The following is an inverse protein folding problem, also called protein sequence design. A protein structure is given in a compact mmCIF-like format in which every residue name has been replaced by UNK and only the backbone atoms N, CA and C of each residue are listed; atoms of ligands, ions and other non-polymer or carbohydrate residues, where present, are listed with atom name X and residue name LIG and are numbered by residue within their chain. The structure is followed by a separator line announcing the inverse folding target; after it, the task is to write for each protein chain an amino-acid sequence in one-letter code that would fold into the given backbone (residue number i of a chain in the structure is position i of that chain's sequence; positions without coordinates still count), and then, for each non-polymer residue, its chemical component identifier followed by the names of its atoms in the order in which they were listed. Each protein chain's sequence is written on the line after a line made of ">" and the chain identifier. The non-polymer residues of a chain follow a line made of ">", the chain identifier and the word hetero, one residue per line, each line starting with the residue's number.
data_IF_272940977170
#
_entry.id   IF_272940977170
#
_cell.length_a   1.000
_cell.length_b   1.000
_cell.length_c   1.000
_cell.angle_alpha   90.00
_cell.angle_beta   90.00
_cell.angle_gamma   90.00
#
_symmetry.space_group_name_H-M   'P 1'
#
loop_
_entity.id
_entity.type
_entity.pdbx_description
1 polymer ?
#
# COMPACT_ATOMS: atom_id res chain seq x y z
N UNK A 1 61.20 20.24 0.20
CA UNK A 1 60.50 19.63 1.10
C UNK A 1 59.33 20.21 1.22
N UNK A 2 59.30 21.48 1.66
CA UNK A 2 57.54 22.03 1.70
C UNK A 2 57.10 22.02 0.72
N UNK A 3 57.34 22.43 -0.78
CA UNK A 3 56.08 21.61 -1.65
C UNK A 3 55.57 20.24 -1.74
N UNK A 4 56.46 19.43 -0.92
CA UNK A 4 56.69 17.64 -0.88
C UNK A 4 55.54 17.16 -0.31
N UNK A 5 55.48 18.22 1.14
CA UNK A 5 54.74 18.23 1.85
C UNK A 5 53.16 18.77 1.69
N UNK A 6 53.22 19.79 0.87
CA UNK A 6 51.90 20.41 0.53
C UNK A 6 50.86 19.42 -0.75
N UNK A 7 51.85 18.76 -1.51
CA UNK A 7 51.24 17.45 -2.45
C UNK A 7 51.18 16.59 -1.80
N UNK A 8 51.73 15.84 -0.41
CA UNK A 8 51.19 14.46 0.13
C UNK A 8 50.08 15.46 0.98
N UNK A 9 50.13 16.50 1.91
CA UNK A 9 48.78 17.13 2.77
C UNK A 9 47.43 16.68 1.13
N UNK A 10 47.62 17.52 0.33
CA UNK A 10 46.36 17.51 -0.64
C UNK A 10 46.14 15.91 -1.25
N UNK A 11 47.12 15.29 -1.36
CA UNK A 11 46.83 13.23 -1.45
C UNK A 11 45.79 13.05 -0.46
N UNK A 12 46.19 13.67 0.72
CA UNK A 12 45.78 12.89 2.05
C UNK A 12 44.42 13.53 2.20
N UNK A 13 43.89 14.58 1.41
CA UNK A 13 42.49 15.05 1.56
C UNK A 13 41.40 15.05 0.54
N UNK A 14 42.26 14.09 -0.45
CA UNK A 14 41.30 13.33 -1.34
C UNK A 14 40.89 12.06 -1.35
N UNK A 15 41.60 11.18 -0.40
CA UNK A 15 41.36 9.85 0.24
C UNK A 15 40.34 10.16 1.80
N UNK A 16 39.81 10.66 1.68
CA UNK A 16 38.48 11.37 2.66
C UNK A 16 37.03 11.22 2.46
N UNK A 17 36.83 11.08 0.99
CA UNK A 17 35.73 11.19 0.53
C UNK A 17 34.76 10.18 0.48
N UNK A 18 34.97 8.69 0.90
CA UNK A 18 34.44 7.57 1.50
C UNK A 18 33.64 7.62 2.73
N UNK A 19 33.63 8.65 3.44
CA UNK A 19 33.14 8.46 5.20
C UNK A 19 32.20 7.56 5.12
N UNK A 20 30.75 7.09 4.24
CA UNK A 20 29.66 6.63 4.51
C UNK A 20 30.31 5.08 3.43
N UNK A 21 29.91 4.40 4.34
CA UNK A 21 29.98 2.80 3.47
C UNK A 21 28.70 3.17 2.70
N UNK A 22 28.43 2.30 1.86
CA UNK A 22 27.71 1.91 0.90
C UNK A 22 26.85 0.86 1.71
N UNK A 23 25.45 1.20 1.60
CA UNK A 23 24.18 0.47 2.71
C UNK A 23 24.16 -0.87 1.94
N UNK A 24 24.93 -2.53 2.28
CA UNK A 24 24.31 -3.39 1.46
C UNK A 24 23.21 -4.09 2.24
N UNK A 25 22.50 -4.57 1.97
CA UNK A 25 21.37 -5.67 2.57
C UNK A 25 22.11 -6.84 3.19
N UNK A 26 21.89 -6.71 4.58
CA UNK A 26 22.50 -8.29 5.30
C UNK A 26 21.44 -9.42 4.49
N UNK A 27 22.25 -10.18 4.27
CA UNK A 27 21.97 -11.72 3.55
C UNK A 27 20.95 -11.97 4.96
N UNK A 28 19.71 -12.32 4.67
CA UNK A 28 19.13 -13.09 5.90
C UNK A 28 19.33 -14.58 5.60
N UNK A 29 20.07 -15.59 6.40
CA UNK A 29 19.73 -16.77 6.32
C UNK A 29 18.49 -17.06 6.66
N UNK A 30 17.57 -17.44 5.92
CA UNK A 30 16.36 -18.04 5.83
C UNK A 30 15.80 -19.68 5.81
N UNK A 31 17.31 -20.25 6.08
CA UNK A 31 17.51 -21.72 6.21
C UNK A 31 16.57 -21.90 7.65
N UNK A 32 15.62 -22.62 7.80
CA UNK A 32 15.20 -23.43 8.93
C UNK A 32 14.05 -22.26 9.58
N UNK A 33 13.99 -20.79 9.00
CA UNK A 33 12.81 -20.09 9.67
C UNK A 33 11.27 -20.50 9.34
N UNK A 34 11.05 -21.35 7.98
CA UNK A 34 9.66 -21.92 8.07
C UNK A 34 9.81 -23.02 8.16
N UNK A 35 9.23 -23.72 8.70
CA UNK A 35 9.09 -25.03 8.65
C UNK A 35 9.66 -26.23 7.36
N UNK A 36 10.74 -26.47 7.17
CA UNK A 36 11.20 -27.64 5.88
C UNK A 36 10.23 -28.74 6.13
N UNK A 37 8.95 -28.82 4.94
CA UNK A 37 8.52 -29.88 4.70
C UNK A 37 9.74 -30.74 4.31
N UNK A 38 10.02 -31.62 5.09
CA UNK A 38 10.56 -32.65 4.81
C UNK A 38 10.51 -33.55 3.74
N UNK A 39 10.80 -33.34 2.17
CA UNK A 39 10.17 -33.90 1.27
C UNK A 39 10.43 -35.09 1.04
N UNK A 40 9.61 -35.49 1.78
CA UNK A 40 9.65 -37.06 1.11
C UNK A 40 9.08 -37.69 0.09
N UNK A 41 9.75 -37.70 -0.62
CA UNK A 41 9.81 -38.58 -2.09
C UNK A 41 8.19 -37.98 -3.01
N UNK A 42 7.34 -36.88 -2.77
CA UNK A 42 6.39 -36.17 -4.15
C UNK A 42 7.16 -35.31 -4.46
N UNK A 43 8.08 -35.52 -5.05
CA UNK A 43 8.73 -34.47 -6.08
C UNK A 43 7.89 -34.03 -7.22
N UNK A 44 7.00 -33.32 -6.16
CA UNK A 44 6.15 -32.26 -7.68
C UNK A 44 7.31 -31.16 -8.00
N UNK A 45 8.17 -31.35 -9.20
CA UNK A 45 8.76 -30.71 -9.73
C UNK A 45 8.33 -28.83 -9.16
N UNK A 46 9.48 -28.91 -8.22
CA UNK A 46 9.14 -27.00 -7.96
C UNK A 46 10.21 -26.21 -9.03
N UNK A 47 9.80 -26.14 -10.24
CA UNK A 47 9.88 -25.93 -11.74
C UNK A 47 9.76 -24.11 -11.20
N UNK A 48 8.53 -23.86 -10.72
CA UNK A 48 7.72 -22.73 -10.62
C UNK A 48 8.10 -21.62 -8.86
N UNK A 49 9.14 -21.28 -8.94
CA UNK A 49 9.47 -20.60 -7.73
C UNK A 49 8.58 -18.87 -8.09
N UNK A 50 7.81 -18.82 -8.54
CA UNK A 50 6.97 -17.23 -9.20
C UNK A 50 6.39 -17.09 -7.55
N UNK A 51 6.70 -16.00 -6.52
CA UNK A 51 6.05 -15.98 -5.39
C UNK A 51 4.03 -15.82 -6.12
N UNK A 52 3.80 -16.51 -5.73
CA UNK A 52 2.04 -16.17 -5.77
C UNK A 52 1.73 -14.28 -5.59
N UNK A 53 2.39 -13.60 -4.65
CA UNK A 53 2.30 -12.53 -4.55
C UNK A 53 2.61 -11.73 -5.44
N UNK A 54 3.32 -12.16 -6.54
CA UNK A 54 4.04 -11.70 -8.03
C UNK A 54 2.92 -12.08 -9.22
N UNK A 55 2.09 -12.81 -9.07
CA UNK A 55 1.02 -13.16 -9.78
C UNK A 55 0.26 -12.06 -10.13
N UNK A 56 0.01 -11.51 -11.52
CA UNK A 56 -1.21 -10.82 -11.81
C UNK A 56 -2.72 -11.25 -11.33
N UNK A 57 -3.01 -10.23 -10.17
CA UNK A 57 -4.68 -10.32 -10.22
C UNK A 57 -5.91 -10.66 -10.73
N UNK A 58 -5.64 -10.54 -12.09
CA UNK A 58 -6.62 -10.94 -13.23
C UNK A 58 -6.28 -12.28 -13.18
N UNK A 59 -4.80 -12.76 -13.14
CA UNK A 59 -4.87 -14.63 -13.69
C UNK A 59 -5.48 -15.38 -12.46
N UNK A 60 -5.62 -14.74 -11.20
CA UNK A 60 -6.12 -15.33 -9.68
C UNK A 60 -7.47 -15.07 -9.94
N UNK A 61 -7.94 -13.94 -10.00
CA UNK A 61 -9.58 -13.92 -10.33
C UNK A 61 -10.06 -13.81 -11.56
N UNK A 62 -10.70 -15.25 -11.79
CA UNK A 62 -10.84 -15.80 -13.68
C UNK A 62 -12.19 -14.86 -13.68
N UNK A 63 -13.23 -14.34 -12.56
CA UNK A 63 -14.34 -13.93 -12.78
C UNK A 63 -14.63 -12.95 -13.11
N UNK A 64 -15.74 -12.57 -14.56
CA UNK A 64 -15.35 -11.63 -15.26
C UNK A 64 -16.51 -10.53 -14.11
N UNK A 65 -17.11 -10.97 -13.44
CA UNK A 65 -17.59 -9.68 -12.58
C UNK A 65 -16.92 -8.82 -11.68
N UNK A 66 -16.17 -10.07 -11.27
CA UNK A 66 -15.43 -9.59 -9.94
C UNK A 66 -14.08 -9.13 -10.94
N UNK A 67 -13.50 -8.96 -11.62
CA UNK A 67 -12.67 -8.31 -12.35
C UNK A 67 -13.33 -6.78 -12.37
N UNK A 68 -14.04 -6.54 -12.76
CA UNK A 68 -14.73 -5.45 -13.27
C UNK A 68 -15.26 -4.45 -12.02
N UNK A 69 -16.09 -5.56 -10.58
CA UNK A 69 -15.82 -4.77 -9.80
C UNK A 69 -13.93 -4.43 -8.71
N UNK A 70 -13.56 -5.22 -8.99
CA UNK A 70 -11.77 -4.49 -8.18
C UNK A 70 -11.70 -2.85 -9.49
N UNK A 71 -11.94 -3.71 -10.96
CA UNK A 71 -11.14 -2.23 -11.84
C UNK A 71 -12.13 -0.95 -11.50
N UNK A 72 -13.21 -0.94 -10.52
CA UNK A 72 -13.89 0.17 -10.58
C UNK A 72 -13.67 0.35 -8.95
N UNK A 73 -13.41 -0.10 -8.16
CA UNK A 73 -12.84 -0.03 -6.93
C UNK A 73 -10.91 0.61 -6.55
N UNK A 74 -10.18 0.36 -7.71
CA UNK A 74 -8.95 0.54 -8.26
C UNK A 74 -9.04 2.32 -8.39
N UNK A 75 -10.09 2.30 -9.26
CA UNK A 75 -10.21 3.74 -10.25
C UNK A 75 -10.59 4.96 -8.86
N UNK A 76 -11.84 4.11 -7.89
CA UNK A 76 -12.67 5.30 -7.24
C UNK A 76 -12.11 5.26 -5.84
N UNK A 77 -11.34 4.58 -5.43
CA UNK A 77 -10.65 4.56 -4.24
C UNK A 77 -10.28 5.57 -3.28
N UNK A 78 -10.57 6.05 -2.80
CA UNK A 78 -9.83 6.88 -1.64
C UNK A 78 -8.15 6.62 -1.35
N UNK A 79 -8.45 5.53 -0.99
CA UNK A 79 -6.89 4.58 -0.21
C UNK A 79 -5.79 4.87 -1.30
N UNK A 80 -6.48 4.53 -2.89
CA UNK A 80 -5.52 4.43 -3.99
C UNK A 80 -5.28 5.84 -4.62
N UNK A 81 -6.31 6.51 -4.73
CA UNK A 81 -5.53 7.89 -4.83
C UNK A 81 -4.78 8.25 -3.39
N UNK A 82 -4.95 8.71 -2.48
CA UNK A 82 -3.91 9.07 -0.99
C UNK A 82 -2.49 8.66 -1.86
N UNK A 83 -2.72 7.19 -1.98
CA UNK A 83 -1.66 6.67 -2.48
C UNK A 83 -0.69 7.16 -3.37
N UNK A 84 -1.77 7.22 -4.25
CA UNK A 84 -0.98 7.96 -5.78
C UNK A 84 0.00 9.82 -5.58
N UNK A 85 -0.93 10.27 -4.53
CA UNK A 85 -0.71 11.22 -4.56
C UNK A 85 0.41 11.51 -3.24
N UNK A 86 0.57 10.62 -2.17
CA UNK A 86 1.92 10.85 -1.81
C UNK A 86 3.15 10.12 -2.60
N UNK A 87 2.97 9.50 -3.41
CA UNK A 87 4.27 8.87 -4.31
C UNK A 87 4.13 10.37 -5.28
N UNK A 88 3.44 11.40 -5.78
CA UNK A 88 3.54 12.47 -5.80
C UNK A 88 4.42 13.34 -5.22
N UNK A 89 3.48 13.79 -4.02
CA UNK A 89 4.76 14.24 -3.39
C UNK A 89 6.12 14.19 -2.97
N UNK A 90 6.22 12.83 -2.54
CA UNK A 90 7.99 12.24 -2.15
C UNK A 90 8.25 12.94 -3.38
N UNK A 91 7.96 12.44 -5.07
CA UNK A 91 8.95 12.77 -5.99
C UNK A 91 9.17 14.32 -5.73
N UNK A 92 8.19 14.97 -6.06
CA UNK A 92 8.74 16.55 -5.61
C UNK A 92 9.73 16.65 -4.36
N UNK A 93 9.44 15.93 -3.59
CA UNK A 93 10.78 16.31 -2.39
C UNK A 93 11.71 15.56 -2.85
N UNK A 94 11.93 14.84 -4.05
CA UNK A 94 13.45 13.85 -4.54
C UNK A 94 13.55 15.38 -5.67
N UNK A 95 12.75 15.62 -6.06
CA UNK A 95 13.23 17.22 -7.18
C UNK A 95 14.38 18.01 -6.40
N UNK A 96 13.29 18.77 -5.13
CA UNK A 96 14.13 19.51 -4.06
C UNK A 96 16.07 19.10 -3.68
N UNK A 97 15.43 17.98 -3.42
CA UNK A 97 17.16 16.96 -2.87
C UNK A 97 17.75 17.31 -4.05
N UNK A 98 17.45 17.24 -5.47
CA UNK A 98 18.45 17.15 -6.54
C UNK A 98 18.50 19.08 -6.71
N UNK A 99 17.60 19.47 -6.76
CA UNK A 99 17.87 21.26 -6.87
C UNK A 99 18.80 21.78 -5.77
N UNK A 100 19.03 21.13 -4.50
CA UNK A 100 19.66 21.55 -3.15
C UNK A 100 21.33 21.44 -3.79
N UNK A 101 21.57 20.79 -5.14
CA UNK A 101 23.12 20.76 -5.74
C UNK A 101 23.17 22.30 -6.87
N UNK A 102 22.32 22.72 -7.01
CA UNK A 102 22.08 24.31 -7.90
C UNK A 102 22.37 25.71 -7.13
N UNK A 103 22.92 26.73 -6.96
CA UNK A 103 23.09 27.90 -6.64
C UNK A 103 20.81 28.26 -6.69
N UNK A 104 20.77 28.80 -5.54
CA UNK A 104 20.04 29.35 -5.20
C UNK A 104 19.85 31.09 -5.55
N UNK A 105 18.67 32.26 -5.86
CA UNK A 105 18.93 33.63 -5.88
C UNK A 105 17.66 33.78 -5.53
N UNK A 106 17.86 34.83 -4.80
CA UNK A 106 16.74 35.13 -3.94
C UNK A 106 16.75 36.85 -3.97
N UNK A 107 15.43 37.32 -4.71
CA UNK A 107 15.37 38.59 -4.76
C UNK A 107 14.38 39.33 -3.56
N UNK A 108 14.72 40.39 -2.96
CA UNK A 108 14.08 40.66 -1.57
C UNK A 108 14.07 41.88 -1.62
N UNK A 109 13.17 42.48 -2.74
CA UNK A 109 12.85 44.18 -2.75
C UNK A 109 12.18 45.01 -1.22
N UNK A 110 13.09 45.83 -0.70
CA UNK A 110 12.69 46.26 0.50
C UNK A 110 12.37 48.00 0.32
N UNK A 111 11.10 47.99 1.27
CA UNK A 111 11.16 49.77 1.12
C UNK A 111 11.29 50.02 2.78
N UNK A 112 11.20 51.09 2.72
CA UNK A 112 11.21 51.71 4.12
C UNK A 112 11.06 52.87 4.10
N UNK A 113 9.82 53.56 4.78
CA UNK A 113 9.71 55.02 5.21
C UNK A 113 9.42 55.44 6.47
N UNK A 114 10.36 56.72 6.74
CA UNK A 114 10.58 56.29 7.96
C UNK A 114 10.57 58.46 8.53
N UNK A 115 9.65 58.64 9.35
CA UNK A 115 9.31 60.05 9.77
C UNK A 115 9.50 60.16 11.17
N UNK A 116 10.20 60.97 11.34
CA UNK A 116 9.99 61.55 12.80
C UNK A 116 10.36 63.23 13.11
N UNK A 117 9.31 63.75 14.14
CA UNK A 117 9.70 64.53 14.45
C UNK A 117 8.80 65.73 13.57
N UNK A 118 7.96 65.63 12.52
CA UNK A 118 7.44 66.47 11.70
C UNK A 118 8.18 66.82 10.72
N UNK A 119 9.24 65.65 10.58
CA UNK A 119 10.43 66.17 8.79
C UNK A 119 9.90 65.66 8.14
N UNK A 120 10.22 65.61 7.08
CA UNK A 120 9.59 65.10 5.86
C UNK A 120 10.22 63.74 5.66
N UNK A 121 9.00 62.64 5.61
CA UNK A 121 9.45 61.31 5.19
C UNK A 121 10.90 60.66 4.10
N UNK A 122 11.80 60.14 4.74
CA UNK A 122 12.76 59.55 4.56
C UNK A 122 12.51 58.34 3.95
N UNK A 123 12.34 58.09 2.35
CA UNK A 123 12.40 56.94 1.78
C UNK A 123 13.21 56.08 1.01
N UNK A 124 13.36 55.02 1.77
CA UNK A 124 14.47 54.01 0.71
C UNK A 124 14.07 53.06 -0.08
N UNK A 125 14.32 52.83 -0.92
CA UNK A 125 14.31 50.96 -1.51
C UNK A 125 15.31 50.35 -1.78
N UNK A 126 15.33 48.83 -1.40
CA UNK A 126 16.63 48.40 -1.72
C UNK A 126 16.28 47.15 -2.38
N UNK A 127 17.16 47.03 -3.57
CA UNK A 127 16.47 45.56 -3.96
C UNK A 127 17.69 44.73 -4.52
N UNK A 128 17.90 43.96 -3.07
CA UNK A 128 19.10 42.92 -3.09
C UNK A 128 18.81 42.01 -4.50
N UNK A 129 19.68 41.50 -4.52
CA UNK A 129 20.01 39.88 -5.22
C UNK A 129 20.83 39.31 -4.66
N UNK A 130 20.61 38.22 -4.14
CA UNK A 130 21.43 37.31 -2.99
C UNK A 130 21.32 36.16 -4.04
N UNK A 131 22.94 35.40 -4.26
CA UNK A 131 22.69 33.96 -4.89
C UNK A 131 23.48 33.59 -3.61
N UNK A 132 23.19 32.31 -3.30
CA UNK A 132 23.76 31.58 -2.25
C UNK A 132 23.80 30.13 -3.32
N UNK A 133 25.36 29.01 -3.04
CA UNK A 133 25.45 28.12 -3.20
C UNK A 133 26.01 27.15 -1.86
N UNK A 134 25.40 25.89 -1.84
CA UNK A 134 25.91 24.62 -0.97
C UNK A 134 27.02 23.92 -1.37
N UNK A 135 28.20 24.31 -1.29
CA UNK A 135 29.30 22.69 -2.01
C UNK A 135 29.06 21.90 -1.51
N UNK A 136 28.75 20.89 -1.71
CA UNK A 136 28.65 19.12 -1.12
C UNK A 136 30.46 18.46 -0.65
N UNK A 137 31.12 19.46 0.21
CA UNK A 137 32.40 18.51 0.84
C UNK A 137 32.44 17.73 0.99
N UNK A 138 31.41 16.78 2.03
CA UNK A 138 31.22 15.66 2.88
C UNK A 138 30.38 14.62 2.42
N UNK A 139 29.46 15.23 1.18
CA UNK A 139 28.61 14.19 0.52
C UNK A 139 27.35 14.14 1.35
N UNK A 140 27.43 15.26 2.25
CA UNK A 140 25.54 15.55 2.76
C UNK A 140 24.29 15.44 1.90
N UNK A 141 24.75 15.82 1.00
CA UNK A 141 23.30 16.64 -0.15
C UNK A 141 23.14 15.26 -1.07
N UNK A 142 24.78 14.56 -1.35
CA UNK A 142 24.78 13.39 -2.04
C UNK A 142 23.96 12.75 -0.84
N UNK A 143 23.99 11.97 0.11
CA UNK A 143 23.22 11.27 1.15
C UNK A 143 21.74 11.91 1.10
N UNK A 144 21.55 12.94 1.47
CA UNK A 144 19.89 13.50 1.32
C UNK A 144 19.61 12.98 -0.39
N UNK A 145 20.18 12.96 -1.01
CA UNK A 145 19.62 12.78 -2.75
C UNK A 145 18.99 11.43 -2.49
N UNK A 146 20.45 10.06 -1.96
CA UNK A 146 19.97 8.51 -1.72
C UNK A 146 18.82 8.23 -1.10
N UNK A 147 19.14 8.79 0.20
CA UNK A 147 17.97 8.71 1.02
C UNK A 147 16.40 9.31 0.32
N UNK A 148 16.20 10.13 -0.19
CA UNK A 148 15.19 10.74 -1.43
C UNK A 148 14.71 9.53 -1.90
N UNK A 149 15.54 9.01 -2.59
CA UNK A 149 15.43 7.83 -3.78
C UNK A 149 15.29 6.30 -3.31
N UNK A 150 15.73 6.16 -2.21
CA UNK A 150 14.81 5.35 -1.71
C UNK A 150 13.78 5.13 -0.77
N UNK A 151 13.36 6.54 -0.13
CA UNK A 151 11.61 6.98 -0.04
C UNK A 151 11.34 7.18 -0.93
N UNK A 152 11.16 7.45 -2.07
CA UNK A 152 10.28 7.30 -3.23
C UNK A 152 10.14 5.80 -3.58
N UNK A 153 11.33 4.83 -3.74
CA UNK A 153 10.81 3.05 -4.08
C UNK A 153 10.08 2.80 -2.60
N UNK A 154 10.44 2.82 -1.56
CA UNK A 154 9.99 2.85 -0.51
C UNK A 154 7.91 2.82 -0.95
N UNK A 155 7.44 4.65 -1.24
CA UNK A 155 6.62 5.04 -1.40
C UNK A 155 5.80 4.61 -2.25
N UNK A 156 6.31 3.97 -3.35
CA UNK A 156 5.89 3.24 -4.22
C UNK A 156 5.68 1.62 -4.11
N UNK A 157 6.53 0.98 -3.35
CA UNK A 157 6.26 -0.27 -3.10
C UNK A 157 5.18 -0.16 -1.92
N UNK A 158 4.97 0.67 -1.14
CA UNK A 158 3.61 0.98 -0.28
C UNK A 158 2.07 1.34 -1.20
N UNK A 159 2.50 1.74 -2.20
CA UNK A 159 1.36 2.09 -3.05
C UNK A 159 0.82 0.82 -3.70
N UNK A 160 1.57 -0.49 -4.15
CA UNK A 160 1.16 -1.73 -4.61
C UNK A 160 0.84 -2.34 -3.43
N UNK A 161 1.14 -2.05 -2.42
CA UNK A 161 0.50 -3.17 -0.55
C UNK A 161 -1.23 -2.45 -0.61
N UNK A 162 -1.28 -1.16 -0.47
CA UNK A 162 -3.00 -0.25 -0.97
C UNK A 162 -3.47 -0.95 -1.82
N UNK A 163 -2.66 -0.77 -2.96
CA UNK A 163 -3.64 -2.09 -4.25
C UNK A 163 -3.50 -3.24 -3.94
N UNK A 164 -3.15 -3.79 -2.95
CA UNK A 164 -3.54 -5.28 -3.30
C UNK A 164 -4.67 -5.50 -1.94
N UNK A 165 -4.46 -4.58 -0.86
CA UNK A 165 -5.58 -4.30 0.09
C UNK A 165 -6.87 -4.43 -0.46
N UNK A 166 -7.14 -3.59 -1.50
CA UNK A 166 -8.36 -3.07 -2.04
C UNK A 166 -8.62 -4.58 -2.85
N UNK A 167 -8.12 -4.74 -3.34
CA UNK A 167 -8.31 -6.13 -4.04
C UNK A 167 -8.26 -7.07 -3.54
N UNK A 168 -8.08 -7.44 -2.21
CA UNK A 168 -7.93 -8.52 -1.24
C UNK A 168 -9.88 -8.05 -0.45
N UNK A 169 -10.16 -7.19 -0.72
CA UNK A 169 -10.90 -6.24 0.66
C UNK A 169 -12.23 -6.74 -0.42
N UNK A 170 -12.18 -6.23 -1.94
CA UNK A 170 -13.02 -6.53 -2.63
C UNK A 170 -13.63 -8.06 -3.07
N UNK A 171 -12.62 -8.33 -3.19
CA UNK A 171 -12.95 -10.53 -3.13
C UNK A 171 -13.44 -10.65 -2.39
N UNK A 172 -12.89 -10.71 -1.08
CA UNK A 172 -13.31 -11.12 0.08
C UNK A 172 -15.12 -11.02 -0.10
N UNK A 173 -15.33 -9.50 0.33
CA UNK A 173 -16.77 -9.00 0.20
C UNK A 173 -17.85 -9.55 -1.14
N UNK A 174 -17.15 -9.73 -2.20
CA UNK A 174 -18.07 -10.20 -3.10
C UNK A 174 -18.27 -11.74 -3.27
N UNK A 175 -16.98 -12.88 -2.85
CA UNK A 175 -17.48 -14.05 -1.94
C UNK A 175 -17.93 -14.48 -0.80
N UNK A 176 -18.18 -13.44 0.18
CA UNK A 176 -18.83 -13.37 1.27
C UNK A 176 -20.53 -13.30 0.75
N UNK A 177 -20.92 -12.28 -0.29
CA UNK A 177 -22.31 -12.10 -0.84
C UNK A 177 -22.67 -13.30 -1.49
N UNK A 178 -21.60 -13.98 -2.27
CA UNK A 178 -21.85 -15.30 -3.17
C UNK A 178 -22.48 -16.62 -2.18
N UNK A 179 -21.78 -16.65 -1.10
CA UNK A 179 -21.69 -17.04 0.06
C UNK A 179 -23.34 -17.32 0.87
N UNK A 180 -23.58 -15.72 1.12
CA UNK A 180 -24.84 -15.62 1.68
C UNK A 180 -25.80 -16.29 0.63
N UNK A 181 -25.72 -15.68 -0.30
CA UNK A 181 -26.73 -15.99 -1.13
C UNK A 181 -27.05 -17.57 -1.46
N UNK A 182 -25.96 -18.42 -1.70
CA UNK A 182 -26.04 -20.02 -1.66
C UNK A 182 -26.93 -20.09 -0.06
N UNK A 183 -26.78 -19.79 0.76
CA UNK A 183 -27.07 -20.14 1.98
C UNK A 183 -28.42 -19.99 2.11
N UNK A 184 -29.05 -18.37 1.70
CA UNK A 184 -30.39 -17.96 1.44
C UNK A 184 -31.24 -18.98 0.67
N UNK A 185 -30.55 -19.63 -0.53
CA UNK A 185 -31.24 -20.50 -1.70
C UNK A 185 -31.18 -22.00 -0.85
N UNK A 186 -30.05 -22.68 0.26
CA UNK A 186 -31.06 -23.95 1.04
C UNK A 186 -31.74 -23.53 2.21
N UNK A 187 -31.65 -22.15 2.44
CA UNK A 187 -32.74 -22.04 3.74
C UNK A 187 -34.16 -21.89 3.16
N UNK A 188 -34.16 -21.81 1.64
CA UNK A 188 -35.60 -21.74 1.23
C UNK A 188 -35.62 -22.69 0.67
N UNK A 189 -34.97 -23.84 0.61
CA UNK A 189 -35.17 -24.92 0.24
C UNK A 189 -35.89 -25.80 1.05
N UNK A 190 -35.00 -25.74 2.62
CA UNK A 190 -35.24 -26.30 3.34
C UNK A 190 -36.28 -25.70 4.05
N UNK A 191 -37.00 -24.52 3.29
CA UNK A 191 -38.24 -24.06 4.52
C UNK A 191 -39.57 -25.20 3.82
N UNK A 192 -39.45 -25.52 2.27
CA UNK A 192 -40.19 -25.62 1.43
C UNK A 192 -40.11 -27.17 1.62
N UNK A 193 -39.06 -27.84 2.25
CA UNK A 193 -39.41 -29.15 2.47
C UNK A 193 -40.09 -29.53 4.17
N UNK A 194 -39.55 -28.83 4.81
CA UNK A 194 -40.45 -28.76 5.82
C UNK A 194 -41.80 -28.29 6.09
N UNK A 195 -42.09 -27.82 5.04
CA UNK A 195 -43.69 -27.41 4.58
C UNK A 195 -44.63 -28.43 3.84
N UNK A 196 -43.77 -29.02 3.04
CA UNK A 196 -44.23 -30.60 2.42
C UNK A 196 -44.40 -31.72 3.30
N UNK A 197 -43.51 -31.75 4.86
CA UNK A 197 -43.09 -32.77 5.40
C UNK A 197 -44.42 -32.14 6.35
N UNK A 198 -44.94 -31.30 6.85
CA UNK A 198 -45.92 -30.56 7.59
C UNK A 198 -47.17 -31.81 6.90
N UNK A 199 -47.05 -30.76 5.54
CA UNK A 199 -48.40 -31.13 4.84
C UNK A 199 -48.47 -32.86 4.74
N UNK A 200 -47.57 -33.38 4.49
CA UNK A 200 -47.33 -35.03 4.38
C UNK A 200 -48.08 -35.18 5.70
N UNK A 201 -47.43 -34.94 7.06
CA UNK A 201 -47.66 -35.50 8.55
C UNK A 201 -49.45 -35.25 8.62
N UNK A 202 -49.87 -33.96 8.39
CA UNK A 202 -51.46 -33.99 8.22
C UNK A 202 -52.46 -34.98 7.75
N UNK A 203 -51.95 -35.62 6.05
CA UNK A 203 -52.57 -36.34 5.41
C UNK A 203 -52.40 -38.11 6.04
N UNK A 204 -51.32 -37.86 6.89
CA UNK A 204 -51.28 -39.76 7.42
C UNK A 204 -51.98 -39.63 8.79
N UNK A 205 -52.01 -38.41 9.42
CA UNK A 205 -52.87 -38.55 10.99
C UNK A 205 -53.89 -38.75 10.32
N UNK A 206 -54.98 -37.83 9.23
CA UNK A 206 -56.34 -37.90 8.61
C UNK A 206 -56.62 -39.54 8.52
N UNK A 207 -55.56 -40.30 7.59
CA UNK A 207 -55.27 -41.76 7.40
C UNK A 207 -55.18 -42.51 8.80
N UNK A 208 -54.78 -42.36 9.49
CA UNK A 208 -55.21 -42.85 11.54
C UNK A 208 -53.48 -43.25 11.40
N UNK A 209 -52.17 -42.59 10.41
CA UNK A 209 -51.21 -43.47 10.56
C UNK A 209 -50.62 -43.01 11.72
N UNK A 210 -50.33 -41.59 11.97
CA UNK A 210 -49.82 -40.86 13.24
C UNK A 210 -50.19 -40.26 14.11
N UNK A 211 -49.55 -39.47 15.10
CA UNK A 211 -50.36 -38.88 16.29
C UNK A 211 -50.47 -37.49 15.76
N UNK A 212 -51.56 -36.74 16.57
CA UNK A 212 -51.23 -35.08 16.57
C UNK A 212 -50.15 -34.79 16.72
N UNK A 213 -49.61 -35.42 18.05
CA UNK A 213 -48.57 -34.55 18.52
C UNK A 213 -46.93 -34.72 17.56
N UNK A 214 -46.98 -35.56 16.42
CA UNK A 214 -46.08 -35.52 15.57
C UNK A 214 -46.61 -34.47 14.49
N UNK A 215 -47.87 -34.63 14.10
CA UNK A 215 -47.73 -32.75 13.35
C UNK A 215 -47.42 -31.43 13.90
N UNK A 216 -48.07 -31.55 15.63
CA UNK A 216 -47.08 -30.16 15.97
C UNK A 216 -46.05 -30.12 16.11
N UNK A 217 -45.27 -31.57 16.21
CA UNK A 217 -43.76 -31.39 15.91
C UNK A 217 -43.32 -30.73 14.82
N UNK A 218 -43.86 -31.63 13.99
CA UNK A 218 -43.50 -31.37 12.20
C UNK A 218 -43.74 -29.53 12.02
N UNK A 219 -44.67 -29.07 12.65
CA UNK A 219 -45.30 -27.48 12.16
C UNK A 219 -44.24 -26.55 12.66
N UNK A 220 -44.03 -27.25 14.39
CA UNK A 220 -43.31 -26.16 15.00
C UNK A 220 -41.71 -26.36 14.20
N UNK A 221 -41.23 -27.36 13.81
CA UNK A 221 -39.99 -27.96 12.77
C UNK A 221 -40.37 -26.62 11.84
N UNK A 222 -40.83 -26.90 10.81
CA UNK A 222 -41.97 -25.77 10.06
C UNK A 222 -41.20 -24.34 9.85
N UNK A 223 -41.82 -23.80 11.52
CA UNK A 223 -41.78 -22.36 11.77
C UNK A 223 -40.51 -21.88 12.26
N UNK A 224 -39.96 -23.36 12.64
CA UNK A 224 -37.86 -22.69 13.11
C UNK A 224 -37.61 -22.69 11.87
N UNK A 225 -37.76 -22.90 10.79
CA UNK A 225 -36.54 -22.88 9.90
C UNK A 225 -37.57 -21.45 9.08
N UNK A 226 -38.31 -21.08 8.61
CA UNK A 226 -38.72 -19.57 8.24
C UNK A 226 -38.64 -18.73 9.48
#
# INVERSE_FOLDING_TARGET
>A
MKKLMLLAAGALLMTSCGIYNKYERPEVNTTGLVRDVQSNSDTLAVSDTTSFGNLAWRTVFTDPQLQSLIELGLQNNTNMLNAALNVKMVEDQLMVAKLAFVPGFTFSPQGTIASWDGNPATKTYSLPITASWNIDLFGNLLNQKRSAQMALLATKDYQLVVQTKVISNIANMYYTLLMLDKQLQVVDDMAKLTEETWNIMKIQKELGRVKETSVQSAEANMYSVK
#
